data_IF_356324632128
#
_entry.id   IF_356324632128
#
_cell.length_a   1.000
_cell.length_b   1.000
_cell.length_c   1.000
_cell.angle_alpha   90.00
_cell.angle_beta   90.00
_cell.angle_gamma   90.00
#
_symmetry.space_group_name_H-M   'P 1'
#
loop_
_entity.id
_entity.type
_entity.pdbx_description
1 polymer ?
#
# COMPACT_ATOMS: atom_id res chain seq x y z
N UNK A 1 -47.23 11.30 6.34
CA UNK A 1 -46.29 12.63 5.29
C UNK A 1 -45.43 12.89 6.10
N UNK A 2 -44.21 12.64 6.24
CA UNK A 2 -42.96 13.51 7.19
C UNK A 2 -43.18 14.64 6.61
N UNK A 3 -44.11 16.05 7.42
CA UNK A 3 -43.98 16.89 6.31
C UNK A 3 -42.81 17.88 6.27
N UNK A 4 -41.87 17.78 7.23
CA UNK A 4 -40.33 18.48 6.73
C UNK A 4 -39.47 17.78 5.83
N UNK A 5 -39.65 16.37 5.28
CA UNK A 5 -39.01 15.61 4.04
C UNK A 5 -39.85 16.47 2.59
N UNK A 6 -41.18 16.27 2.52
CA UNK A 6 -41.85 17.33 1.90
C UNK A 6 -41.49 18.69 1.48
N UNK A 7 -41.77 19.08 2.83
CA UNK A 7 -41.10 20.64 2.42
C UNK A 7 -39.42 21.04 1.95
N UNK A 8 -38.36 19.60 2.42
CA UNK A 8 -37.35 20.38 1.87
C UNK A 8 -37.09 19.72 0.62
N UNK A 9 -37.91 18.58 0.02
CA UNK A 9 -37.59 17.77 -1.36
C UNK A 9 -38.41 18.78 -2.35
N UNK A 10 -39.14 20.15 -1.66
CA UNK A 10 -40.11 20.65 -2.79
C UNK A 10 -39.37 22.35 -2.58
N UNK A 11 -38.48 22.53 -1.63
CA UNK A 11 -37.75 23.63 -1.80
C UNK A 11 -36.32 23.19 -2.74
N UNK A 12 -35.67 21.92 -2.51
CA UNK A 12 -34.94 21.76 -3.55
C UNK A 12 -35.50 21.22 -4.86
N UNK A 13 -36.22 21.05 -5.29
CA UNK A 13 -36.23 20.87 -6.81
C UNK A 13 -37.49 21.69 -7.16
N UNK A 14 -37.65 23.17 -6.84
CA UNK A 14 -38.79 24.40 -7.28
C UNK A 14 -37.81 24.81 -7.53
N UNK A 15 -38.05 24.80 -8.99
CA UNK A 15 -37.96 26.14 -10.53
C UNK A 15 -38.52 27.19 -10.15
N UNK A 16 -38.08 27.63 -8.81
CA UNK A 16 -38.42 29.42 -8.35
C UNK A 16 -37.50 30.49 -9.65
N UNK A 17 -37.90 31.43 -9.14
CA UNK A 17 -37.09 32.96 -9.97
C UNK A 17 -35.89 33.03 -10.39
N UNK A 18 -35.36 33.08 -11.69
CA UNK A 18 -33.71 33.28 -11.84
C UNK A 18 -32.82 34.01 -10.71
N UNK A 19 -33.13 35.18 -10.01
CA UNK A 19 -32.69 35.78 -9.54
C UNK A 19 -32.59 35.42 -8.08
N UNK A 20 -32.44 34.12 -7.47
CA UNK A 20 -32.28 34.02 -6.14
C UNK A 20 -30.73 33.52 -6.03
N UNK A 21 -30.07 34.18 -4.29
CA UNK A 21 -28.96 34.22 -4.77
C UNK A 21 -28.37 32.32 -4.02
N UNK A 22 -29.40 31.82 -3.29
CA UNK A 22 -29.51 30.36 -2.77
C UNK A 22 -28.61 29.31 -3.70
N UNK A 23 -28.73 29.28 -5.45
CA UNK A 23 -28.47 28.40 -6.22
C UNK A 23 -26.99 28.73 -6.30
N UNK A 24 -26.30 29.84 -6.06
CA UNK A 24 -24.99 29.39 -6.01
C UNK A 24 -24.80 28.95 -4.64
N UNK A 25 -24.86 29.70 -3.97
CA UNK A 25 -24.72 28.56 -2.44
C UNK A 25 -25.14 27.29 -2.26
N UNK A 26 -25.54 26.44 -2.84
CA UNK A 26 -26.09 25.44 -2.81
C UNK A 26 -24.87 24.88 -3.58
N UNK A 27 -24.50 25.16 -4.81
CA UNK A 27 -23.49 24.97 -5.74
C UNK A 27 -22.00 24.89 -4.97
N UNK A 28 -21.75 25.96 -4.30
CA UNK A 28 -20.60 26.22 -4.06
C UNK A 28 -20.56 25.08 -2.42
N UNK A 29 -21.58 24.16 -1.64
CA UNK A 29 -21.63 23.67 -0.66
C UNK A 29 -21.46 22.50 -1.58
N UNK A 30 -22.18 21.92 -2.26
CA UNK A 30 -22.23 20.74 -3.27
C UNK A 30 -20.82 20.52 -3.67
N UNK A 31 -19.75 21.62 -4.17
CA UNK A 31 -18.58 21.50 -4.71
C UNK A 31 -17.62 21.01 -3.91
N UNK A 32 -18.01 21.70 -2.92
CA UNK A 32 -17.29 21.92 -1.42
C UNK A 32 -16.86 20.51 -1.00
N UNK A 33 -18.13 19.59 -0.73
CA UNK A 33 -18.71 18.52 -0.42
C UNK A 33 -17.83 17.04 -1.35
N UNK A 34 -18.03 17.60 -2.82
CA UNK A 34 -17.71 16.89 -3.97
C UNK A 34 -15.89 16.55 -3.62
N UNK A 35 -15.20 18.01 -4.07
CA UNK A 35 -13.91 18.26 -3.83
C UNK A 35 -13.46 17.52 -2.60
N UNK A 36 -14.15 17.73 -1.36
CA UNK A 36 -13.25 17.13 0.01
C UNK A 36 -13.46 15.35 -0.18
N UNK A 37 -14.68 14.60 -0.52
CA UNK A 37 -14.42 13.59 -1.00
C UNK A 37 -14.03 12.85 -1.68
N UNK A 38 -13.94 13.15 -3.17
CA UNK A 38 -12.44 13.04 -4.25
C UNK A 38 -11.20 12.75 -3.95
N UNK A 39 -10.68 14.16 -3.29
CA UNK A 39 -9.31 14.08 -2.45
C UNK A 39 -9.59 12.97 -1.77
N UNK A 40 -10.51 12.58 -0.41
CA UNK A 40 -9.90 11.59 0.64
C UNK A 40 -10.01 10.06 -0.42
N UNK A 41 -11.15 10.06 -1.12
CA UNK A 41 -10.83 8.38 -2.07
C UNK A 41 -9.67 8.68 -2.60
N UNK A 42 -8.64 9.71 -3.21
CA UNK A 42 -7.97 9.57 -4.14
C UNK A 42 -6.96 9.08 -3.16
N UNK A 43 -6.63 9.82 -1.99
CA UNK A 43 -5.20 9.56 -0.62
C UNK A 43 -5.58 8.61 -0.12
N UNK A 44 -6.89 7.94 -0.04
CA UNK A 44 -6.93 6.69 0.82
C UNK A 44 -6.37 5.52 -0.28
N UNK A 45 -6.66 5.78 -1.85
CA UNK A 45 -6.34 4.63 -2.86
C UNK A 45 -5.07 4.88 -3.25
N UNK A 46 -4.29 5.93 -3.23
CA UNK A 46 -2.93 6.22 -3.12
C UNK A 46 -2.34 5.07 -2.23
N UNK A 47 -2.32 5.41 -0.83
CA UNK A 47 -1.86 4.77 -0.11
C UNK A 47 -2.09 3.59 -0.10
N UNK A 48 -3.20 2.89 0.03
CA UNK A 48 -3.69 1.36 -0.75
C UNK A 48 -2.46 0.88 -1.90
N UNK A 49 -2.52 1.61 -2.49
CA UNK A 49 -1.72 1.29 -3.81
C UNK A 49 0.00 1.29 -3.68
N UNK A 50 0.36 1.90 -2.83
CA UNK A 50 1.80 2.06 -2.15
C UNK A 50 2.16 0.92 -1.58
N UNK A 51 1.42 0.95 -0.42
CA UNK A 51 1.62 -0.22 0.70
C UNK A 51 1.55 -1.44 0.21
N UNK A 52 0.41 -2.21 -0.81
CA UNK A 52 0.36 -3.37 -1.74
C UNK A 52 1.86 -3.39 -2.49
N UNK A 53 2.00 -2.44 -3.20
CA UNK A 53 3.08 -2.47 -4.09
C UNK A 53 4.36 -2.43 -3.87
N UNK A 54 4.62 -1.97 -2.88
CA UNK A 54 5.90 -1.72 -1.79
C UNK A 54 6.13 -2.91 -1.02
N UNK A 55 5.14 -3.45 -0.58
CA UNK A 55 5.04 -4.87 0.41
C UNK A 55 5.39 -5.97 -0.75
N UNK A 56 4.55 -6.05 -2.03
CA UNK A 56 4.75 -6.85 -2.72
C UNK A 56 6.32 -7.26 -3.36
N UNK A 57 6.58 -6.20 -3.67
CA UNK A 57 7.95 -5.89 -4.42
C UNK A 57 9.36 -6.56 -2.89
N UNK A 58 9.16 -6.26 -1.80
CA UNK A 58 9.94 -6.55 -0.88
C UNK A 58 10.00 -7.91 -0.74
N UNK A 59 8.89 -8.18 -0.52
CA UNK A 59 8.24 -9.64 -0.04
C UNK A 59 8.51 -10.96 -1.14
N UNK A 60 8.76 -9.96 -2.90
CA UNK A 60 9.16 -10.78 -4.31
C UNK A 60 10.66 -10.98 -4.01
N UNK A 61 11.83 -10.38 -3.40
CA UNK A 61 13.00 -10.55 -3.23
C UNK A 61 13.29 -11.11 -1.91
N UNK A 62 12.75 -11.20 -1.08
CA UNK A 62 12.93 -11.83 1.02
C UNK A 62 11.64 -12.76 0.75
N UNK A 63 10.70 -12.72 1.32
CA UNK A 63 10.00 -13.70 1.62
C UNK A 63 9.15 -12.86 2.92
N UNK A 64 7.54 -13.30 3.55
CA UNK A 64 6.95 -12.89 4.61
C UNK A 64 7.67 -13.04 6.04
N UNK A 65 8.31 -14.39 5.82
CA UNK A 65 8.73 -14.82 7.42
C UNK A 65 10.17 -15.77 6.85
N UNK A 66 11.64 -15.05 7.52
CA UNK A 66 12.49 -15.99 7.39
C UNK A 66 13.23 -16.77 8.27
N UNK A 67 13.57 -18.25 8.18
CA UNK A 67 14.11 -18.41 9.28
C UNK A 67 15.55 -19.09 9.26
N UNK A 68 16.47 -17.95 10.24
CA UNK A 68 17.86 -18.32 9.84
C UNK A 68 18.71 -18.40 10.49
N UNK A 69 19.98 -18.77 10.53
CA UNK A 69 21.02 -18.93 12.10
C UNK A 69 20.76 -17.65 12.86
N UNK A 70 20.72 -18.27 14.18
CA UNK A 70 21.13 -16.99 15.18
C UNK A 70 22.05 -16.33 15.30
N UNK A 71 23.14 -16.64 15.02
CA UNK A 71 24.61 -16.55 14.57
C UNK A 71 24.69 -15.11 13.67
N UNK A 72 24.35 -15.03 12.17
CA UNK A 72 23.58 -14.27 10.74
C UNK A 72 22.98 -13.42 11.43
N UNK A 73 22.29 -13.21 12.45
CA UNK A 73 21.36 -12.01 12.70
C UNK A 73 22.17 -11.26 13.22
N UNK A 74 23.50 -11.41 14.29
CA UNK A 74 24.11 -10.63 14.69
C UNK A 74 25.58 -10.14 13.97
N UNK A 75 25.94 -11.18 13.27
CA UNK A 75 27.20 -10.54 13.33
C UNK A 75 27.29 -10.49 11.30
N UNK A 76 25.79 -10.38 10.72
CA UNK A 76 25.80 -10.01 9.50
C UNK A 76 26.36 -10.60 8.19
N UNK A 77 27.33 -11.46 8.94
CA UNK A 77 27.89 -12.75 7.95
C UNK A 77 26.94 -14.15 8.06
N UNK A 78 26.57 -14.93 6.54
CA UNK A 78 25.65 -16.00 6.28
C UNK A 78 26.18 -17.04 7.18
N UNK A 79 25.90 -17.53 8.76
CA UNK A 79 25.62 -18.96 8.93
C UNK A 79 24.82 -20.05 8.53
N UNK A 80 26.01 -20.87 8.11
CA UNK A 80 24.77 -22.07 7.83
C UNK A 80 23.77 -22.90 8.47
N UNK A 81 22.88 -22.92 8.45
CA UNK A 81 21.69 -24.12 8.67
C UNK A 81 21.63 -25.00 8.14
N UNK A 82 21.34 -26.45 8.75
CA UNK A 82 20.84 -27.51 8.09
C UNK A 82 19.37 -27.96 8.26
N UNK A 83 18.41 -27.48 7.34
CA UNK A 83 17.26 -27.49 7.72
C UNK A 83 17.00 -28.85 6.56
N UNK A 84 16.42 -30.16 7.56
CA UNK A 84 15.90 -31.11 7.10
C UNK A 84 14.55 -31.48 6.23
N UNK A 85 13.91 -31.90 5.39
CA UNK A 85 13.05 -32.72 5.07
C UNK A 85 11.37 -32.21 5.73
N UNK A 86 11.66 -32.50 7.46
CA UNK A 86 10.86 -33.44 7.75
C UNK A 86 10.64 -31.69 9.28
N UNK A 87 11.86 -30.94 9.15
CA UNK A 87 10.88 -29.26 9.62
C UNK A 87 10.45 -28.67 7.96
N UNK A 88 10.75 -28.79 6.98
CA UNK A 88 9.93 -28.25 5.67
C UNK A 88 8.58 -28.73 5.89
N UNK A 89 8.14 -30.21 6.01
CA UNK A 89 6.88 -30.96 5.87
C UNK A 89 6.28 -29.90 7.37
N UNK A 90 6.69 -29.90 8.28
CA UNK A 90 5.93 -29.32 9.52
C UNK A 90 5.98 -27.33 9.37
N UNK A 91 6.74 -27.22 8.89
CA UNK A 91 6.09 -25.68 8.32
C UNK A 91 4.91 -25.32 6.96
N UNK A 92 5.21 -26.67 6.48
CA UNK A 92 4.21 -26.48 4.89
C UNK A 92 2.96 -26.66 5.72
N UNK A 93 2.42 -27.31 7.36
CA UNK A 93 1.15 -28.09 7.69
C UNK A 93 0.25 -26.57 8.40
N UNK A 94 1.62 -25.28 8.43
CA UNK A 94 0.69 -24.57 9.09
C UNK A 94 0.00 -23.96 8.30
N UNK A 95 -1.14 -23.40 9.01
CA UNK A 95 -2.65 -23.26 7.47
C UNK A 95 -2.34 -22.47 7.12
N UNK A 96 -1.71 -21.00 7.44
CA UNK A 96 -1.53 -19.98 7.05
C UNK A 96 0.25 -20.01 5.90
N UNK A 97 0.50 -21.25 5.81
CA UNK A 97 2.32 -21.11 4.95
C UNK A 97 1.51 -21.89 3.77
N UNK A 98 2.04 -20.80 2.89
CA UNK A 98 2.16 -20.77 1.22
C UNK A 98 2.94 -22.26 0.44
N UNK A 99 4.19 -21.16 0.53
CA UNK A 99 5.35 -22.03 0.17
C UNK A 99 6.54 -21.77 1.23
N UNK A 100 7.38 -23.29 1.19
CA UNK A 100 8.97 -22.81 2.08
C UNK A 100 9.65 -23.86 1.26
N UNK A 101 10.88 -22.56 1.30
CA UNK A 101 12.10 -23.23 0.57
C UNK A 101 13.65 -22.37 0.69
N UNK A 102 14.48 -23.27 0.72
CA UNK A 102 15.75 -22.44 1.47
C UNK A 102 16.55 -22.00 0.02
N UNK A 103 17.51 -21.23 0.75
CA UNK A 103 18.33 -20.19 0.12
C UNK A 103 19.68 -20.02 0.55
N UNK A 104 20.20 -19.83 -0.22
CA UNK A 104 21.64 -19.97 0.35
C UNK A 104 22.38 -18.19 -0.02
N UNK A 105 22.73 -17.15 0.36
CA UNK A 105 23.36 -15.81 0.05
C UNK A 105 25.20 -16.36 0.44
N UNK A 106 26.07 -15.68 -0.72
CA UNK A 106 27.22 -15.41 -0.61
C UNK A 106 27.67 -14.08 -1.04
N UNK A 107 28.37 -13.17 -0.67
CA UNK A 107 29.04 -12.23 -0.75
C UNK A 107 30.52 -12.42 -1.96
N UNK A 108 30.35 -11.19 -2.94
CA UNK A 108 31.09 -11.28 -3.97
C UNK A 108 31.34 -10.46 -4.99
N UNK A 109 32.41 -10.09 -5.38
CA UNK A 109 32.72 -8.96 -6.74
C UNK A 109 32.80 -9.53 -8.08
N UNK A 110 31.47 -9.10 -8.78
CA UNK A 110 31.43 -9.30 -10.27
C UNK A 110 32.76 -8.11 -10.84
N UNK A 111 33.25 -8.97 -11.46
CA UNK A 111 34.30 -7.78 -12.25
C UNK A 111 34.26 -7.94 -14.01
N UNK A 112 34.41 -6.99 -14.51
CA UNK A 112 34.77 -6.98 -16.51
C UNK A 112 35.77 -6.52 -16.26
N UNK A 113 36.09 -6.07 -17.58
CA UNK A 113 37.38 -5.02 -17.60
C UNK A 113 37.30 -3.93 -17.64
N UNK A 114 36.49 -3.24 -17.42
CA UNK A 114 35.89 -2.21 -17.15
C UNK A 114 35.59 -1.49 -16.02
N UNK A 115 35.04 -2.33 -15.36
CA UNK A 115 34.52 -2.09 -13.76
C UNK A 115 34.21 -3.29 -13.04
N UNK A 116 34.28 -2.96 -11.58
CA UNK A 116 33.87 -3.57 -10.49
C UNK A 116 32.62 -3.60 -9.64
N UNK A 117 31.88 -4.69 -9.25
CA UNK A 117 30.60 -4.19 -8.20
C UNK A 117 30.58 -5.65 -7.14
N UNK A 118 30.66 -4.98 -5.93
CA UNK A 118 30.61 -5.95 -4.97
C UNK A 118 29.08 -6.32 -4.62
N UNK A 119 28.48 -7.55 -4.98
CA UNK A 119 27.29 -8.32 -5.21
C UNK A 119 26.91 -9.68 -4.05
N UNK A 120 25.70 -9.54 -3.57
CA UNK A 120 25.47 -10.91 -2.82
C UNK A 120 24.70 -11.68 -3.93
N UNK A 121 24.84 -12.78 -4.08
CA UNK A 121 24.32 -13.96 -4.64
C UNK A 121 23.77 -14.66 -3.83
N UNK A 122 22.11 -15.15 -4.38
CA UNK A 122 21.35 -15.69 -3.90
C UNK A 122 21.12 -16.90 -4.59
N UNK A 123 21.63 -18.06 -4.07
CA UNK A 123 21.57 -19.23 -4.91
C UNK A 123 19.88 -19.74 -4.24
N UNK A 124 19.22 -20.50 -5.00
CA UNK A 124 17.59 -20.85 -5.44
C UNK A 124 17.65 -22.40 -5.88
N UNK A 125 16.85 -22.99 -5.70
CA UNK A 125 16.66 -24.33 -6.12
C UNK A 125 15.68 -24.26 -7.09
N UNK A 126 14.64 -25.39 -7.14
CA UNK A 126 13.79 -25.55 -8.67
C UNK A 126 12.44 -25.28 -8.25
N UNK A 127 12.09 -25.17 -6.72
CA UNK A 127 10.49 -24.80 -6.82
C UNK A 127 10.61 -23.44 -6.14
N UNK A 128 11.58 -21.96 -6.14
CA UNK A 128 11.65 -21.11 -5.66
C UNK A 128 10.56 -20.48 -6.35
N UNK A 129 9.67 -19.65 -5.44
CA UNK A 129 8.27 -18.81 -6.13
C UNK A 129 9.52 -17.83 -7.20
N UNK A 130 9.50 -17.66 -8.81
CA UNK A 130 9.92 -16.83 -9.44
C UNK A 130 9.04 -15.87 -10.06
N UNK A 131 8.12 -15.95 -9.68
CA UNK A 131 6.30 -15.05 -10.56
C UNK A 131 6.64 -13.40 -10.20
N UNK A 132 7.53 -12.87 -9.37
CA UNK A 132 8.22 -11.42 -9.01
C UNK A 132 8.98 -11.16 -9.88
N UNK A 133 10.24 -12.02 -10.02
CA UNK A 133 11.42 -11.61 -11.31
C UNK A 133 11.01 -11.84 -12.34
N UNK A 134 9.88 -13.09 -13.40
CA UNK A 134 9.16 -12.98 -14.32
C UNK A 134 8.60 -12.06 -14.54
N UNK A 135 7.73 -11.22 -13.24
CA UNK A 135 7.06 -10.30 -13.66
C UNK A 135 7.62 -8.82 -14.51
N UNK A 136 9.49 -8.65 -13.48
CA UNK A 136 10.00 -7.69 -13.75
C UNK A 136 11.36 -8.24 -14.87
N UNK A 137 10.96 -8.81 -15.17
CA UNK A 137 12.21 -9.39 -16.47
C UNK A 137 11.91 -8.64 -17.49
N UNK A 138 13.23 -7.88 -18.43
CA UNK A 138 13.31 -7.27 -18.79
C UNK A 138 14.02 -7.78 -19.86
N UNK A 139 15.10 -8.39 -20.12
CA UNK A 139 15.67 -9.03 -21.38
C UNK A 139 15.89 -10.54 -20.71
N UNK A 140 16.25 -11.10 -22.15
CA UNK A 140 16.76 -12.57 -21.41
C UNK A 140 15.53 -14.03 -21.56
N UNK A 141 15.75 -14.84 -20.75
CA UNK A 141 15.01 -15.79 -20.15
C UNK A 141 15.50 -16.80 -19.07
N UNK A 142 14.81 -16.61 -17.85
CA UNK A 142 15.28 -17.28 -16.25
C UNK A 142 15.75 -18.56 -16.50
N UNK A 143 16.86 -18.99 -15.98
CA UNK A 143 17.16 -20.35 -16.43
C UNK A 143 16.79 -21.42 -15.32
N UNK A 144 16.62 -22.55 -15.51
CA UNK A 144 16.16 -23.69 -14.32
C UNK A 144 16.96 -23.85 -13.31
N UNK A 145 16.56 -23.23 -12.60
CA UNK A 145 18.22 -23.41 -10.87
C UNK A 145 17.40 -24.86 -10.71
N UNK A 146 18.65 -25.09 -9.78
CA UNK A 146 18.74 -26.38 -9.18
C UNK A 146 19.52 -26.55 -7.89
N UNK A 147 18.96 -26.97 -7.20
CA UNK A 147 19.54 -27.47 -5.96
C UNK A 147 20.58 -28.79 -6.03
N UNK A 148 20.78 -29.56 -7.02
CA UNK A 148 21.48 -31.03 -7.47
C UNK A 148 22.94 -30.42 -8.46
N UNK A 149 22.41 -29.73 -9.36
CA UNK A 149 23.89 -28.88 -10.31
C UNK A 149 23.78 -27.83 -10.59
N UNK A 150 25.19 -27.88 -11.06
CA UNK A 150 25.74 -26.27 -10.84
C UNK A 150 25.58 -25.54 -12.55
N UNK A 151 24.81 -24.79 -13.15
CA UNK A 151 24.48 -24.45 -14.59
C UNK A 151 25.64 -23.07 -14.60
N UNK A 152 25.87 -22.47 -13.75
CA UNK A 152 26.82 -20.82 -13.75
C UNK A 152 26.16 -20.01 -14.37
N UNK A 153 24.66 -19.87 -14.12
CA UNK A 153 23.38 -19.12 -14.93
C UNK A 153 23.83 -18.16 -13.87
N UNK A 154 23.19 -16.62 -14.13
CA UNK A 154 23.04 -15.68 -13.91
C UNK A 154 22.20 -14.55 -13.68
N UNK A 155 21.03 -14.19 -13.00
CA UNK A 155 20.20 -13.26 -13.35
C UNK A 155 20.75 -12.02 -12.50
N UNK A 156 20.79 -10.97 -13.34
CA UNK A 156 21.22 -9.73 -12.84
C UNK A 156 20.29 -8.99 -13.04
N UNK A 157 20.39 -7.71 -12.15
CA UNK A 157 19.80 -5.78 -12.41
C UNK A 157 19.88 -5.22 -13.52
N UNK A 158 19.22 -4.55 -13.78
CA UNK A 158 19.13 -3.60 -15.38
C UNK A 158 20.65 -2.50 -14.81
N UNK A 159 20.24 -2.34 -13.56
CA UNK A 159 21.47 -1.56 -12.94
C UNK A 159 22.80 -1.90 -12.86
N UNK A 160 22.69 -3.45 -12.41
CA UNK A 160 24.15 -3.82 -12.63
C UNK A 160 25.06 -4.00 -14.17
N UNK A 161 23.73 -4.84 -14.82
CA UNK A 161 24.15 -4.54 -16.45
C UNK A 161 24.63 -3.35 -16.80
N UNK A 162 23.86 -2.20 -16.89
CA UNK A 162 24.55 -0.72 -17.07
C UNK A 162 25.78 -0.48 -17.22
N UNK A 163 26.17 -0.70 -15.58
CA UNK A 163 27.29 -0.19 -14.69
C UNK A 163 28.63 -1.24 -15.00
N UNK A 164 28.48 -2.69 -15.41
CA UNK A 164 29.55 -3.36 -15.77
C UNK A 164 29.65 -3.70 -17.31
N UNK A 165 28.32 -2.91 -18.19
CA UNK A 165 28.10 -3.33 -19.26
C UNK A 165 28.11 -4.40 -19.85
N UNK A 166 27.89 -5.45 -19.42
CA UNK A 166 26.93 -6.56 -19.42
C UNK A 166 25.55 -6.84 -20.31
N UNK A 167 25.26 -7.87 -21.36
CA UNK A 167 24.38 -7.95 -22.12
C UNK A 167 24.10 -9.60 -21.82
N UNK A 168 23.06 -10.29 -22.14
CA UNK A 168 22.51 -11.36 -22.05
C UNK A 168 23.37 -12.40 -23.00
N UNK A 169 24.05 -13.52 -22.25
CA UNK A 169 24.69 -14.10 -22.75
C UNK A 169 26.27 -14.06 -22.45
N UNK A 170 26.68 -12.66 -21.87
CA UNK A 170 27.92 -12.08 -21.75
C UNK A 170 28.23 -13.24 -20.48
N UNK A 171 29.76 -13.42 -20.45
CA UNK A 171 30.23 -14.25 -19.51
C UNK A 171 31.39 -13.06 -18.62
N UNK A 172 31.25 -12.97 -17.53
CA UNK A 172 31.38 -12.15 -16.20
C UNK A 172 32.07 -12.93 -15.19
N UNK A 173 33.03 -12.54 -14.53
CA UNK A 173 33.85 -13.40 -13.52
C UNK A 173 33.82 -12.99 -11.98
N UNK A 174 33.27 -13.70 -11.21
CA UNK A 174 32.66 -13.56 -9.80
C UNK A 174 34.48 -13.93 -8.73
N UNK A 175 34.67 -12.88 -8.02
CA UNK A 175 35.45 -13.45 -6.82
C UNK A 175 35.19 -13.79 -5.67
N UNK A 176 35.39 -14.59 -4.92
CA UNK A 176 34.43 -14.74 -3.52
C UNK A 176 35.87 -14.83 -2.76
N UNK A 177 35.92 -13.75 -1.45
CA UNK A 177 37.04 -13.93 -0.84
C UNK A 177 36.44 -14.96 0.51
N UNK A 178 37.14 -16.00 0.74
CA UNK A 178 37.38 -16.98 1.75
C UNK A 178 38.48 -16.80 3.00
N UNK A 179 38.38 -17.19 4.01
CA UNK A 179 39.30 -16.48 5.21
C UNK A 179 40.59 -16.80 4.09
N UNK A 180 41.35 -17.76 3.34
CA UNK A 180 42.43 -17.99 3.04
C UNK A 180 42.59 -18.27 1.49
N UNK A 181 41.64 -17.74 0.83
CA UNK A 181 41.59 -18.38 -0.74
C UNK A 181 40.43 -17.73 -1.31
N UNK A 182 40.66 -16.72 -2.78
CA UNK A 182 39.76 -16.31 -3.46
C UNK A 182 39.80 -16.89 -4.48
N UNK A 183 38.25 -17.22 -4.61
CA UNK A 183 37.97 -18.24 -5.52
C UNK A 183 37.43 -17.44 -6.92
N UNK A 184 37.90 -17.51 -7.90
CA UNK A 184 37.16 -17.11 -9.22
C UNK A 184 36.28 -18.14 -9.64
N UNK A 185 35.25 -17.74 -10.23
CA UNK A 185 33.83 -18.03 -10.68
C UNK A 185 33.06 -17.69 -12.26
N UNK A 186 33.53 -18.03 -13.32
CA UNK A 186 32.67 -17.67 -14.48
C UNK A 186 31.34 -17.88 -14.39
N UNK A 187 30.64 -16.79 -14.78
CA UNK A 187 28.53 -16.79 -15.02
C UNK A 187 28.57 -16.39 -16.07
N UNK A 188 27.36 -16.97 -16.81
CA UNK A 188 27.02 -16.27 -17.96
C UNK A 188 25.23 -15.64 -17.13
N UNK A 189 25.81 -14.74 -18.16
CA UNK A 189 24.14 -13.79 -17.74
C UNK A 189 23.00 -14.44 -18.28
N UNK A 190 22.10 -14.88 -18.06
CA UNK A 190 21.16 -15.39 -18.68
C UNK A 190 19.65 -14.54 -18.84
N UNK A 191 19.95 -13.44 -17.50
CA UNK A 191 18.64 -12.71 -17.89
C UNK A 191 18.99 -11.53 -17.49
N UNK A 192 18.61 -11.07 -17.62
CA UNK A 192 18.32 -9.01 -16.52
C UNK A 192 16.79 -8.83 -16.34
N UNK A 193 16.34 -8.33 -15.03
CA UNK A 193 15.63 -7.88 -14.24
C UNK A 193 15.61 -6.11 -13.90
N UNK A 194 14.62 -5.83 -13.77
CA UNK A 194 14.53 -4.54 -12.75
C UNK A 194 13.22 -4.28 -12.07
N UNK A 195 13.70 -3.82 -10.78
CA UNK A 195 12.60 -3.90 -9.82
C UNK A 195 12.24 -2.68 -9.38
N UNK A 196 13.15 -1.41 -9.73
CA UNK A 196 13.21 -0.33 -9.14
C UNK A 196 13.37 -0.06 -7.62
N UNK A 197 13.69 -1.35 -6.84
CA UNK A 197 13.96 -1.30 -5.07
C UNK A 197 15.78 -1.10 -5.64
N UNK A 198 16.38 -0.10 -5.10
CA UNK A 198 18.02 0.45 -4.82
C UNK A 198 18.44 -0.66 -4.12
N UNK A 199 17.76 -0.77 -2.95
CA UNK A 199 17.93 -2.07 -2.24
C UNK A 199 18.65 -3.04 -2.69
N UNK A 200 17.94 -3.79 -3.91
CA UNK A 200 17.81 -5.15 -4.41
C UNK A 200 18.69 -4.85 -5.68
N UNK A 201 18.51 -3.81 -6.27
CA UNK A 201 19.32 -3.96 -8.05
C UNK A 201 20.30 -3.32 -7.72
N UNK A 202 20.70 -2.66 -6.95
CA UNK A 202 22.40 -2.26 -6.45
C UNK A 202 23.25 -3.75 -6.19
N UNK A 203 22.55 -4.70 -5.58
CA UNK A 203 23.50 -5.85 -4.56
C UNK A 203 23.25 -6.96 -4.59
N UNK A 204 21.79 -7.22 -5.49
CA UNK A 204 21.35 -9.01 -5.52
C UNK A 204 21.57 -9.60 -6.82
N UNK A 205 22.10 -10.06 -6.94
CA UNK A 205 22.17 -11.28 -8.24
C UNK A 205 21.01 -12.89 -7.98
N UNK A 206 20.90 -13.72 -8.60
CA UNK A 206 20.16 -14.71 -8.82
C UNK A 206 20.90 -16.17 -9.29
N UNK A 207 21.37 -16.92 -8.84
CA UNK A 207 21.64 -18.96 -9.40
C UNK A 207 21.47 -19.31 -8.52
N UNK A 208 22.38 -20.86 -8.76
CA UNK A 208 21.70 -21.87 -8.51
C UNK A 208 22.12 -22.33 -7.19
N UNK A 209 21.10 -22.39 -6.25
CA UNK A 209 21.27 -22.73 -4.44
C UNK A 209 22.66 -23.89 -5.02
N UNK A 210 22.91 -24.77 -5.33
CA UNK A 210 23.93 -25.70 -5.44
C UNK A 210 25.49 -24.66 -5.91
N UNK A 211 25.54 -24.44 -6.29
CA UNK A 211 26.54 -23.32 -6.68
C UNK A 211 26.46 -22.53 -5.65
N UNK A 212 26.16 -21.63 -4.81
CA UNK A 212 26.07 -20.61 -3.67
C UNK A 212 26.90 -21.78 -2.74
N UNK A 213 26.23 -22.76 -1.96
CA UNK A 213 26.13 -23.82 -1.39
C UNK A 213 27.84 -24.21 -1.33
N UNK A 214 28.24 -24.25 -2.90
CA UNK A 214 29.94 -25.10 -2.84
C UNK A 214 30.61 -23.62 -2.34
N UNK A 215 30.07 -22.36 -3.09
CA UNK A 215 31.01 -21.44 -2.76
C UNK A 215 31.39 -21.00 -1.28
N UNK A 216 30.78 -21.29 -0.31
CA UNK A 216 30.78 -21.14 0.94
C UNK A 216 31.61 -22.54 1.62
N UNK A 217 31.35 -23.44 0.83
CA UNK A 217 32.30 -24.64 1.48
C UNK A 217 31.54 -25.23 2.79
N UNK A 218 30.13 -25.23 2.44
CA UNK A 218 28.78 -26.17 2.83
C UNK A 218 28.46 -27.32 2.46
N UNK A 219 27.83 -27.65 3.44
CA UNK A 219 27.42 -29.21 3.32
C UNK A 219 25.93 -29.15 2.30
N UNK A 220 25.88 -30.12 1.18
CA UNK A 220 24.89 -29.88 0.46
C UNK A 220 23.41 -29.93 1.26
N UNK A 221 23.02 -30.34 2.32
CA UNK A 221 21.81 -30.04 3.11
C UNK A 221 21.96 -28.58 4.03
N UNK A 222 23.10 -27.67 3.98
CA UNK A 222 23.32 -26.57 4.75
C UNK A 222 22.82 -25.59 4.08
N UNK A 223 22.26 -24.37 4.11
CA UNK A 223 21.77 -23.28 3.56
C UNK A 223 21.67 -22.28 4.47
N UNK A 224 21.73 -20.74 3.96
CA UNK A 224 21.51 -19.63 4.42
C UNK A 224 20.39 -19.46 5.75
N UNK A 225 19.31 -20.12 5.00
CA UNK A 225 17.61 -19.95 5.58
C UNK A 225 16.80 -20.76 4.87
N UNK A 226 15.56 -20.89 5.34
CA UNK A 226 14.20 -21.07 4.56
C UNK A 226 13.26 -19.35 4.44
N UNK A 227 13.06 -19.12 3.60
CA UNK A 227 12.09 -18.40 3.07
C UNK A 227 10.68 -19.03 2.81
N UNK A 228 9.25 -18.12 3.82
CA UNK A 228 8.25 -18.80 3.79
C UNK A 228 7.37 -17.63 3.14
N UNK A 229 6.77 -18.25 2.87
CA UNK A 229 5.52 -17.17 1.89
C UNK A 229 4.24 -17.82 3.01
N UNK A 230 3.70 -16.79 3.22
CA UNK A 230 2.05 -17.02 3.80
C UNK A 230 1.05 -16.36 2.72
N UNK A 231 0.11 -17.11 2.84
CA UNK A 231 -1.49 -16.95 1.65
C UNK A 231 -2.13 -15.49 2.39
N UNK A 232 -2.25 -15.22 3.65
CA UNK A 232 -2.74 -14.16 4.48
C UNK A 232 -1.13 -13.19 4.99
N UNK A 233 -1.50 -12.44 4.34
CA UNK A 233 -0.37 -11.37 4.88
C UNK A 233 -0.93 -10.70 6.43
N UNK A 234 -2.04 -10.28 6.57
CA UNK A 234 -2.48 -9.92 8.17
C UNK A 234 -2.33 -11.13 9.46
N UNK A 235 -1.72 -12.15 9.11
CA UNK A 235 -1.92 -13.28 10.14
C UNK A 235 -0.27 -13.67 10.12
N UNK A 236 0.35 -12.75 9.73
CA UNK A 236 2.13 -12.77 9.46
C UNK A 236 2.77 -13.33 10.86
N UNK A 237 2.07 -12.19 11.67
CA UNK A 237 2.22 -12.06 13.13
C UNK A 237 2.24 -13.51 13.98
N UNK A 238 0.95 -14.65 13.75
CA UNK A 238 0.36 -15.15 13.91
C UNK A 238 0.91 -16.48 13.75
N UNK A 239 1.35 -16.28 12.12
CA UNK A 239 2.06 -17.31 11.63
C UNK A 239 3.82 -17.88 12.09
N UNK A 240 4.21 -16.62 12.23
CA UNK A 240 5.64 -16.86 12.85
C UNK A 240 6.12 -16.90 14.33
N UNK A 241 4.83 -16.51 14.75
CA UNK A 241 4.27 -17.01 16.51
C UNK A 241 4.50 -18.96 16.60
N UNK A 242 3.62 -19.05 15.20
CA UNK A 242 3.69 -20.82 14.63
C UNK A 242 5.04 -21.04 14.65
N UNK A 243 5.99 -20.64 14.06
CA UNK A 243 7.14 -20.76 13.52
C UNK A 243 8.28 -21.04 14.72
N UNK A 244 8.04 -19.90 15.33
CA UNK A 244 8.80 -19.97 16.49
C UNK A 244 9.06 -21.04 17.16
N UNK A 245 7.60 -21.73 17.50
CA UNK A 245 7.43 -22.65 18.62
C UNK A 245 7.58 -23.50 17.72
N UNK A 246 7.77 -23.98 16.77
CA UNK A 246 8.32 -24.74 15.79
C UNK A 246 9.78 -25.33 16.16
N UNK A 247 10.60 -24.06 16.19
CA UNK A 247 12.09 -23.73 15.94
C UNK A 247 12.76 -23.63 17.25
N UNK A 248 12.11 -22.96 18.11
CA UNK A 248 12.58 -22.64 19.60
C UNK A 248 13.67 -23.71 20.07
N UNK A 249 12.84 -25.21 20.24
CA UNK A 249 13.53 -26.02 20.98
C UNK A 249 14.05 -27.39 19.71
N UNK A 250 14.45 -27.05 18.85
CA UNK A 250 15.23 -27.58 18.06
C UNK A 250 17.01 -27.16 17.23
N UNK A 251 17.81 -27.45 17.76
CA UNK A 251 19.26 -27.20 17.00
C UNK A 251 19.28 -28.21 15.88
N UNK A 252 19.67 -27.84 15.09
CA UNK A 252 20.14 -28.53 13.89
C UNK A 252 21.09 -29.53 13.95
N UNK A 253 21.08 -30.53 12.90
CA UNK A 253 22.00 -31.66 13.23
C UNK A 253 23.62 -31.01 13.68
N UNK A 254 23.74 -29.76 13.32
CA UNK A 254 25.09 -29.13 13.51
C UNK A 254 25.21 -28.03 14.96
N UNK A 255 23.90 -28.43 15.94
CA UNK A 255 23.60 -27.72 16.93
C UNK A 255 23.99 -26.14 17.02
N UNK A 256 23.23 -25.99 15.70
CA UNK A 256 23.13 -24.35 15.25
C UNK A 256 21.46 -24.11 16.01
N UNK A 257 21.72 -22.91 16.10
CA UNK A 257 19.89 -22.26 16.75
C UNK A 257 19.55 -21.53 15.41
N UNK A 258 18.34 -21.65 15.52
CA UNK A 258 17.76 -21.47 14.46
C UNK A 258 16.39 -20.16 15.21
N UNK A 259 16.31 -18.95 14.11
CA UNK A 259 15.25 -18.07 14.55
C UNK A 259 14.88 -17.81 13.50
N UNK A 260 13.19 -17.34 13.67
CA UNK A 260 12.60 -16.52 12.79
C UNK A 260 12.26 -15.13 12.86
N UNK A 261 12.31 -14.48 11.84
CA UNK A 261 12.11 -13.23 11.74
C UNK A 261 11.40 -12.67 10.92
N UNK A 262 9.94 -12.05 10.71
CA UNK A 262 9.25 -11.18 9.83
C UNK A 262 9.98 -10.34 9.21
N UNK A 263 9.40 -9.93 7.45
CA UNK A 263 9.64 -8.77 6.79
C UNK A 263 9.67 -8.28 7.32
N UNK A 264 8.93 -7.14 8.62
CA UNK A 264 8.90 -6.26 9.35
C UNK A 264 10.13 -5.78 10.11
N UNK A 265 10.96 -7.38 10.74
CA UNK A 265 12.30 -7.15 11.33
C UNK A 265 13.04 -7.48 10.14
N UNK A 266 12.71 -8.12 9.27
CA UNK A 266 14.08 -7.89 8.38
C UNK A 266 14.19 -6.60 7.58
N UNK A 267 13.26 -5.59 7.16
CA UNK A 267 13.41 -4.32 6.65
C UNK A 267 12.65 -3.60 7.25
N UNK A 268 13.09 -3.18 8.59
CA UNK A 268 12.44 -2.36 9.10
C UNK A 268 12.27 -0.92 8.69
N UNK A 269 13.01 -0.38 8.14
CA UNK A 269 13.32 0.87 7.55
C UNK A 269 12.32 1.08 6.60
N UNK A 270 12.07 0.53 5.62
CA UNK A 270 10.61 0.27 4.58
C UNK A 270 9.35 0.37 5.35
N UNK A 271 9.24 -0.28 5.96
CA UNK A 271 8.22 -0.65 6.82
C UNK A 271 7.89 0.68 7.43
N UNK A 272 8.66 0.89 8.63
CA UNK A 272 8.85 1.90 9.11
C UNK A 272 7.90 3.44 8.56
N UNK A 273 8.77 3.64 7.00
CA UNK A 273 8.36 4.72 6.07
C UNK A 273 6.61 4.26 6.07
N UNK A 274 6.37 3.32 5.47
CA UNK A 274 4.80 2.38 5.00
C UNK A 274 3.81 3.40 6.11
N UNK A 275 4.22 2.91 7.69
CA UNK A 275 3.47 3.82 8.46
C UNK A 275 3.42 5.03 8.69
N UNK A 276 4.82 5.73 7.85
CA UNK A 276 4.55 7.27 8.25
C UNK A 276 3.46 7.98 7.52
N UNK A 277 3.16 6.93 6.33
CA UNK A 277 1.99 7.28 5.38
C UNK A 277 0.21 7.45 5.80
N UNK A 278 0.28 6.37 6.95
CA UNK A 278 -0.81 6.00 7.71
C UNK A 278 -1.36 7.07 8.43
N UNK A 279 -0.03 7.81 9.30
CA UNK A 279 -0.32 9.24 9.93
C UNK A 279 -0.82 10.65 9.04
N UNK A 280 0.07 10.57 8.30
CA UNK A 280 -0.26 11.23 6.81
C UNK A 280 -2.02 11.24 6.03
N UNK A 281 -2.04 10.11 6.25
CA UNK A 281 -3.69 9.87 5.69
C UNK A 281 -4.90 10.65 6.58
N UNK A 282 -4.43 9.90 7.79
CA UNK A 282 -5.67 10.54 8.97
C UNK A 282 -5.90 11.97 9.46
N UNK A 283 -4.78 12.37 8.81
CA UNK A 283 -4.16 14.13 8.67
C UNK A 283 -5.17 14.80 8.06
N UNK A 284 -4.91 13.99 6.49
CA UNK A 284 -5.99 14.38 5.66
C UNK A 284 -6.94 14.44 5.55
N UNK A 285 -7.60 13.22 6.22
CA UNK A 285 -9.01 12.89 6.66
C UNK A 285 -9.30 13.82 6.90
N UNK A 286 -9.37 14.48 8.36
CA UNK A 286 -9.45 14.60 9.52
C UNK A 286 -9.65 16.08 8.41
N UNK A 287 -8.53 16.64 8.28
CA UNK A 287 -8.57 18.40 7.79
C UNK A 287 -9.27 18.36 6.63
N UNK A 288 -9.65 17.29 5.75
CA UNK A 288 -10.99 17.30 4.57
C UNK A 288 -12.77 17.02 5.33
N UNK A 289 -12.69 16.07 6.15
CA UNK A 289 -14.00 16.45 7.11
C UNK A 289 -13.93 18.02 7.36
N UNK A 290 -13.57 18.43 8.09
CA UNK A 290 -13.21 19.71 8.48
C UNK A 290 -13.62 20.85 7.62
N UNK A 291 -13.06 20.93 6.42
CA UNK A 291 -13.32 21.91 5.09
C UNK A 291 -14.65 21.44 4.87
N UNK A 292 -14.92 20.11 4.56
CA UNK A 292 -16.55 19.94 4.00
C UNK A 292 -17.64 20.25 5.09
N UNK A 293 -17.21 20.39 6.51
CA UNK A 293 -17.87 21.04 7.51
C UNK A 293 -18.12 22.31 7.27
N UNK A 294 -17.12 23.25 7.41
CA UNK A 294 -17.16 24.35 7.46
C UNK A 294 -17.97 24.58 5.87
N UNK A 295 -17.37 24.25 5.10
CA UNK A 295 -18.22 24.91 3.73
C UNK A 295 -19.82 24.36 3.64
N UNK A 296 -20.27 23.30 4.40
CA UNK A 296 -21.65 22.90 4.38
C UNK A 296 -22.22 23.91 5.99
N UNK A 297 -21.99 24.42 6.80
CA UNK A 297 -22.03 25.50 7.77
C UNK A 297 -22.77 26.78 7.01
N UNK A 298 -21.53 27.36 6.19
CA UNK A 298 -21.56 28.69 5.50
C UNK A 298 -22.74 28.40 4.17
N UNK A 299 -22.90 27.20 4.08
CA UNK A 299 -24.04 27.27 2.70
C UNK A 299 -25.54 26.85 3.83
N UNK A 300 -25.49 26.47 4.52
CA UNK A 300 -27.18 25.84 5.46
C UNK A 300 -27.23 27.99 5.83
N UNK A 301 -25.82 28.55 6.43
CA UNK A 301 -26.54 29.85 7.29
C UNK A 301 -27.19 30.58 6.35
N UNK A 302 -26.22 30.66 5.00
CA UNK A 302 -26.74 31.49 3.63
C UNK A 302 -28.33 31.21 3.35
N UNK A 303 -28.19 29.80 3.25
CA UNK A 303 -29.89 29.38 3.06
C UNK A 303 -31.04 29.60 3.85
N UNK A 304 -30.36 29.57 5.14
CA UNK A 304 -31.31 30.01 6.15
C UNK A 304 -31.89 32.04 6.77
N UNK A 305 -30.71 32.30 6.08
CA UNK A 305 -30.76 33.63 5.88
C UNK A 305 -31.59 34.24 4.90
N UNK A 306 -31.46 33.71 3.22
CA UNK A 306 -32.11 33.79 2.27
C UNK A 306 -33.87 33.20 2.20
N UNK A 307 -34.10 32.47 3.39
CA UNK A 307 -35.09 31.58 3.24
C UNK A 307 -35.88 32.60 4.94
N UNK A 308 -35.25 33.41 5.34
CA UNK A 308 -36.11 33.99 6.69
C UNK A 308 -37.25 34.31 6.46
N UNK A 309 -38.43 34.79 5.35
CA UNK A 309 -39.42 34.94 5.12
C UNK A 309 -40.30 34.14 5.23
N UNK A 310 -40.32 33.15 4.46
CA UNK A 310 -40.55 31.67 4.37
C UNK A 310 -40.92 30.96 5.79
N UNK A 311 -39.69 30.84 7.07
CA UNK A 311 -39.50 30.77 8.12
C UNK A 311 -40.55 31.36 8.84
N UNK A 312 -40.27 32.98 8.50
CA UNK A 312 -41.41 33.32 9.50
C UNK A 312 -42.71 33.45 9.44
N UNK A 313 -43.43 33.02 8.33
CA UNK A 313 -44.55 32.35 7.60
C UNK A 313 -44.89 31.41 8.95
N UNK A 314 -44.38 30.00 7.79
CA UNK A 314 -44.27 28.62 9.04
C UNK A 314 -44.58 28.88 10.31
N UNK A 315 -43.35 29.85 10.54
CA UNK A 315 -43.62 29.98 12.44
C UNK A 315 -45.42 30.41 12.60
N UNK A 316 -45.48 31.54 12.19
CA UNK A 316 -46.72 32.34 12.08
C UNK A 316 -47.75 31.49 11.68
N UNK A 317 -47.90 30.23 10.95
CA UNK A 317 -49.04 29.43 10.97
C UNK A 317 -48.60 28.11 11.97
N UNK A 318 -48.07 28.32 12.85
CA UNK A 318 -48.14 27.27 14.17
C UNK A 318 -47.02 26.06 13.76
N UNK A 319 -46.07 26.28 12.89
CA UNK A 319 -45.09 25.21 12.50
C UNK A 319 -44.07 25.53 14.08
N UNK A 320 -43.63 24.18 14.91
CA UNK A 320 -43.00 24.36 15.60
C UNK A 320 -41.62 24.43 15.14
N UNK A 321 -40.46 24.97 16.27
CA UNK A 321 -39.22 24.80 15.83
C UNK A 321 -38.31 23.60 15.41
N UNK A 322 -38.72 22.64 15.61
CA UNK A 322 -38.16 21.19 15.48
C UNK A 322 -38.64 20.74 14.43
N UNK A 323 -40.11 21.19 13.64
CA UNK A 323 -40.16 20.79 12.17
C UNK A 323 -39.42 21.67 11.15
N UNK A 324 -39.53 23.03 11.16
CA UNK A 324 -38.46 23.83 10.68
C UNK A 324 -37.03 23.65 10.53
N UNK A 325 -36.39 23.03 11.61
CA UNK A 325 -35.16 22.75 11.69
C UNK A 325 -34.84 21.00 10.88
N UNK A 326 -35.68 20.11 10.97
CA UNK A 326 -35.69 18.95 10.44
C UNK A 326 -35.77 19.03 8.98
N UNK A 327 -36.64 20.10 8.45
CA UNK A 327 -36.62 20.71 7.06
C UNK A 327 -35.43 21.15 6.58
N UNK A 328 -34.50 21.90 7.30
CA UNK A 328 -33.10 22.08 6.84
C UNK A 328 -32.54 21.34 6.89
N UNK A 329 -32.17 19.80 7.94
CA UNK A 329 -31.00 19.04 7.71
C UNK A 329 -31.35 18.14 6.77
N UNK A 330 -32.90 17.99 6.43
CA UNK A 330 -33.73 17.44 5.27
C UNK A 330 -32.54 17.80 3.84
N UNK A 331 -32.60 19.16 3.51
CA UNK A 331 -32.39 19.79 2.66
C UNK A 331 -30.84 19.79 2.63
N UNK A 332 -29.74 20.04 3.63
CA UNK A 332 -28.54 19.72 3.82
C UNK A 332 -28.26 18.61 3.22
N UNK A 333 -29.02 17.30 3.44
CA UNK A 333 -28.90 16.26 3.45
C UNK A 333 -28.86 15.47 1.94
N UNK A 334 -29.71 16.27 1.27
CA UNK A 334 -29.73 16.22 -0.55
C UNK A 334 -28.62 17.03 -0.97
N UNK A 335 -28.02 17.94 -0.76
CA UNK A 335 -27.28 18.87 -1.11
C UNK A 335 -25.87 17.61 -0.54
N UNK A 336 -25.80 17.15 0.31
CA UNK A 336 -24.50 16.35 0.83
C UNK A 336 -24.69 15.63 0.00
N UNK A 337 -25.85 14.67 -0.18
CA UNK A 337 -25.74 13.49 -0.81
C UNK A 337 -25.74 13.76 -2.30
N UNK A 338 -25.93 14.79 -2.96
CA UNK A 338 -25.39 15.28 -4.44
C UNK A 338 -24.06 15.33 -4.20
N UNK A 339 -23.57 16.31 -3.66
CA UNK A 339 -21.62 16.33 -3.38
C UNK A 339 -21.02 15.23 -3.51
N UNK A 340 -21.46 14.00 -2.47
CA UNK A 340 -21.06 12.32 -2.50
C UNK A 340 -20.62 11.95 -4.08
N UNK A 341 -22.20 12.20 -4.81
CA UNK A 341 -22.17 11.59 -5.90
C UNK A 341 -21.18 12.07 -6.67
N UNK A 342 -21.24 13.02 -6.62
CA UNK A 342 -20.32 13.99 -7.36
C UNK A 342 -18.71 13.47 -7.21
N UNK A 343 -18.50 13.59 -5.67
CA UNK A 343 -16.99 13.34 -5.51
C UNK A 343 -16.76 11.63 -5.48
N UNK A 344 -18.08 11.15 -5.58
CA UNK A 344 -17.59 9.36 -6.08
C UNK A 344 -17.06 9.39 -7.77
N UNK A 345 -17.79 10.17 -8.40
CA UNK A 345 -17.75 10.22 -9.95
C UNK A 345 -16.08 10.55 -10.23
N UNK A 346 -16.03 11.77 -9.15
CA UNK A 346 -14.47 12.57 -9.83
C UNK A 346 -13.18 11.99 -9.03
N UNK A 347 -13.58 11.38 -8.18
CA UNK A 347 -12.84 10.80 -7.43
C UNK A 347 -12.19 9.49 -7.74
N UNK A 348 -13.16 8.16 -8.41
CA UNK A 348 -13.08 7.07 -8.65
C UNK A 348 -12.59 7.20 -9.83
N UNK A 349 -13.32 8.23 -11.18
CA UNK A 349 -12.83 8.67 -11.84
C UNK A 349 -11.18 8.99 -12.25
N UNK A 350 -10.67 9.70 -11.50
CA UNK A 350 -9.56 10.07 -11.39
C UNK A 350 -8.58 8.84 -11.00
N UNK A 351 -9.08 7.89 -10.38
CA UNK A 351 -8.35 7.01 -9.84
C UNK A 351 -8.09 5.99 -11.05
N UNK A 352 -9.06 5.80 -11.22
CA UNK A 352 -9.29 4.73 -12.71
C UNK A 352 -8.45 5.33 -13.35
N UNK A 353 -8.64 6.49 -13.95
CA UNK A 353 -7.58 7.40 -15.37
C UNK A 353 -6.40 6.90 -14.82
N UNK A 354 -5.47 6.93 -13.58
CA UNK A 354 -4.50 7.01 -13.19
C UNK A 354 -4.16 5.34 -13.52
N UNK A 355 -4.67 4.60 -12.88
CA UNK A 355 -4.69 3.00 -13.32
C UNK A 355 -4.10 2.94 -14.60
N UNK A 356 -5.08 3.19 -15.73
CA UNK A 356 -4.67 3.05 -16.94
C UNK A 356 -3.46 3.59 -17.91
N UNK A 357 -3.80 4.82 -17.67
CA UNK A 357 -2.64 5.89 -18.35
C UNK A 357 -1.13 6.01 -17.51
N UNK A 358 -1.08 5.88 -15.93
CA UNK A 358 0.25 5.93 -15.54
C UNK A 358 0.49 7.34 -15.66
N UNK A 359 -0.30 8.98 -15.95
CA UNK A 359 0.25 10.10 -16.10
C UNK A 359 0.63 10.73 -15.11
N UNK A 360 0.75 10.16 -13.75
CA UNK A 360 1.60 10.96 -12.74
C UNK A 360 2.68 10.13 -12.38
N UNK A 361 3.91 10.43 -13.65
CA UNK A 361 5.09 9.79 -12.71
C UNK A 361 5.81 10.20 -11.85
N UNK A 362 6.36 9.27 -10.90
CA UNK A 362 7.29 9.30 -9.82
C UNK A 362 8.42 8.92 -10.18
N UNK A 363 9.77 9.34 -9.22
CA UNK A 363 11.40 8.76 -9.42
C UNK A 363 11.51 7.63 -8.84
N UNK A 364 11.71 6.75 -9.47
CA UNK A 364 11.67 5.24 -8.61
C UNK A 364 12.82 5.41 -7.79
N UNK A 365 13.94 6.52 -7.86
CA UNK A 365 15.06 6.16 -7.13
C UNK A 365 14.97 6.63 -5.59
N UNK A 366 13.66 7.28 -5.72
CA UNK A 366 12.89 7.79 -4.47
C UNK A 366 11.55 7.51 -3.79
N UNK A 367 10.82 6.95 -4.68
CA UNK A 367 9.57 6.22 -4.61
C UNK A 367 9.71 4.99 -4.81
N UNK A 368 10.48 3.80 -5.23
CA UNK A 368 10.84 3.02 -5.86
C UNK A 368 9.54 1.59 -6.79
N UNK A 369 8.85 3.17 -7.28
CA UNK A 369 8.01 2.67 -8.49
C UNK A 369 7.96 3.84 -9.40
N UNK A 370 7.47 3.34 -10.70
CA UNK A 370 7.48 4.80 -11.94
C UNK A 370 6.69 5.57 -11.77
N UNK A 371 5.07 5.22 -11.60
CA UNK A 371 4.11 5.40 -11.44
C UNK A 371 3.46 5.72 -9.56
N UNK A 372 2.54 6.62 -9.35
CA UNK A 372 1.74 6.68 -8.22
C UNK A 372 0.77 5.28 -8.34
N UNK A 373 0.99 4.18 -7.88
CA UNK A 373 -0.02 3.16 -7.68
C UNK A 373 -1.02 3.36 -7.04
N UNK A 374 -2.35 3.82 -7.47
CA UNK A 374 -3.77 3.68 -6.95
C UNK A 374 -4.37 1.98 -6.74
N UNK A 375 -5.00 2.19 -5.61
CA UNK A 375 -6.02 0.91 -5.59
C UNK A 375 -7.42 1.27 -5.16
N UNK A 376 -8.44 0.74 -5.90
CA UNK A 376 -9.82 1.03 -5.19
C UNK A 376 -10.21 -0.32 -4.72
N UNK A 377 -10.28 0.19 -3.43
CA UNK A 377 -11.03 -0.65 -2.30
C UNK A 377 -12.57 -0.22 -1.88
N UNK A 378 -13.64 -0.68 -2.29
CA UNK A 378 -15.26 -0.82 -2.49
C UNK A 378 -15.63 -0.22 -1.49
N UNK A 379 -15.37 -1.12 -0.46
CA UNK A 379 -15.53 -1.03 0.86
C UNK A 379 -15.17 -0.07 1.76
N UNK A 380 -14.25 0.67 1.56
CA UNK A 380 -13.21 1.21 2.33
C UNK A 380 -13.98 2.92 1.57
N UNK A 381 -14.26 2.60 0.13
CA UNK A 381 -15.09 4.00 -0.26
C UNK A 381 -16.58 4.48 0.06
N UNK A 382 -17.13 3.13 0.53
CA UNK A 382 -18.91 3.14 0.79
C UNK A 382 -18.34 3.97 2.28
N UNK A 383 -17.52 3.46 3.42
CA UNK A 383 -17.43 3.70 4.52
C UNK A 383 -16.87 5.39 4.46
N UNK A 384 -15.97 5.79 3.67
CA UNK A 384 -15.99 7.38 3.43
C UNK A 384 -17.02 7.88 3.10
N UNK A 385 -17.67 7.36 2.52
CA UNK A 385 -19.13 7.90 2.14
C UNK A 385 -20.15 8.07 2.70
N UNK A 386 -20.53 6.87 4.08
CA UNK A 386 -21.40 7.13 5.30
C UNK A 386 -20.36 7.87 6.39
N UNK A 387 -18.99 7.68 6.88
CA UNK A 387 -18.64 8.58 7.45
C UNK A 387 -18.84 10.45 7.42
N UNK A 388 -18.51 10.73 5.90
CA UNK A 388 -18.72 11.86 5.24
C UNK A 388 -19.96 12.54 5.50
N UNK A 389 -21.03 11.47 5.17
CA UNK A 389 -22.42 12.00 5.09
C UNK A 389 -23.00 12.67 6.85
N UNK A 390 -22.29 10.91 7.99
CA UNK A 390 -22.44 11.31 9.76
C UNK A 390 -22.12 12.51 9.98
N UNK A 391 -21.02 12.56 9.67
CA UNK A 391 -20.21 14.01 9.93
C UNK A 391 -20.80 15.21 9.51
N UNK A 392 -20.90 15.37 8.29
CA UNK A 392 -21.66 16.61 7.87
C UNK A 392 -22.79 16.65 8.55
N UNK A 393 -23.91 15.96 8.74
CA UNK A 393 -25.10 16.07 9.18
C UNK A 393 -24.92 16.32 10.39
N UNK A 394 -24.02 15.94 11.30
CA UNK A 394 -24.19 16.36 12.90
C UNK A 394 -23.09 17.79 12.79
N UNK A 395 -22.17 17.90 11.99
CA UNK A 395 -21.89 19.49 12.25
C UNK A 395 -23.07 20.36 11.95
N UNK A 396 -23.93 19.97 10.91
CA UNK A 396 -25.24 21.16 10.25
C UNK A 396 -25.84 20.74 11.95
N UNK A 397 -26.42 20.04 13.15
CA UNK A 397 -27.34 20.39 14.35
C UNK A 397 -26.65 21.81 15.01
N UNK A 398 -25.31 22.42 15.06
CA UNK A 398 -25.23 23.35 15.88
C UNK A 398 -25.96 24.36 14.81
N UNK A 399 -25.71 25.05 13.56
CA UNK A 399 -26.07 25.81 12.45
C UNK A 399 -27.50 26.16 12.42
N UNK A 400 -28.21 24.79 12.73
CA UNK A 400 -29.34 24.24 12.42
C UNK A 400 -30.34 25.07 13.64
N UNK A 401 -29.81 25.16 15.10
CA UNK A 401 -30.18 25.67 15.96
C UNK A 401 -31.06 27.64 15.69
N UNK A 402 -29.93 28.31 15.20
CA UNK A 402 -30.11 29.71 14.80
C UNK A 402 -31.72 29.45 14.10
N UNK A 403 -31.82 29.14 13.39
CA UNK A 403 -33.72 28.68 12.98
C UNK A 403 -34.64 28.44 14.04
N UNK A 404 -34.43 28.81 15.68
CA UNK A 404 -35.17 28.69 16.50
C UNK A 404 -35.05 30.31 16.99
N UNK A 405 -34.49 31.25 16.63
CA UNK A 405 -34.05 32.29 17.16
C UNK A 405 -35.19 33.29 16.36
N UNK A 406 -35.29 32.93 14.73
CA UNK A 406 -35.87 33.42 14.27
C UNK A 406 -37.16 34.43 14.35
N UNK A 407 -37.54 35.46 15.26
CA UNK A 407 -39.02 36.53 15.33
C UNK A 407 -39.77 36.26 14.13
N UNK A 408 -40.69 36.30 13.86
CA UNK A 408 -41.77 35.96 12.99
C UNK A 408 -42.43 37.14 12.66
N UNK A 409 -42.32 38.37 13.48
CA UNK A 409 -42.69 39.66 13.29
C UNK A 409 -41.51 40.76 12.73
N UNK A 410 -40.34 39.68 12.94
CA UNK A 410 -39.20 40.58 11.94
C UNK A 410 -38.87 39.92 10.92
N UNK A 411 -39.07 38.97 10.54
CA UNK A 411 -39.32 38.33 9.39
C UNK A 411 -39.96 38.58 8.58
N UNK A 412 -40.91 39.02 8.80
CA UNK A 412 -42.15 39.71 7.81
C UNK A 412 -41.85 41.05 7.57
N UNK A 413 -41.37 41.64 8.32
CA UNK A 413 -40.97 43.68 8.28
C UNK A 413 -39.96 44.09 7.06
N UNK A 414 -39.00 43.15 6.33
CA UNK A 414 -38.02 43.34 5.28
C UNK A 414 -38.88 43.26 4.03
N UNK A 415 -39.04 43.99 3.56
CA UNK A 415 -39.24 44.36 2.06
C UNK A 415 -37.95 45.12 1.61
#
# INVERSE_FOLDING_TARGET
>A
MNLPFFLSRRIYFSEGDRHEVSRPAIRIATVGVAIGLAVMIITVSVILGFKHTIRDKVVGFGSHIQVTNFVTQQTAVPAPIAINDTLIRKLKKIPNVRHVECYTMTQGILKTDSDFLGVAFKGIGENYDLSFIRQNLQEGTLPTFSSKTSSNKLVISRKMADKLQLHVGDKVYAYFIAYDDVRARRFTVSAIYQSHMKQFDDVLCLTDLRTTTKLNDWEPDQCSGAEILVKDFDLINETNMQVIDLIKNHADRYGETLISQTIFEAYPQVFSWLSLLDVNVWIILALMICVAGFTMISGLLIIILERTQMIGILKALGARNSTVRHTFLWFAAFIISQGLLLGDVIGIGLVVLQQHTGFIHLDPASYYVDTAPMELNIPIIVILNVVTLLISIFVLIAPSYLVSHIQPVKAMQFD
#
